data_IF_505686167675
#
_entry.id   IF_505686167675
#
_cell.length_a   1.000
_cell.length_b   1.000
_cell.length_c   1.000
_cell.angle_alpha   90.00
_cell.angle_beta   90.00
_cell.angle_gamma   90.00
#
_symmetry.space_group_name_H-M   'P 1'
#
loop_
_entity.id
_entity.type
_entity.pdbx_description
1 polymer ?
#
# COMPACT_ATOMS: atom_id res chain seq x y z
N UNK A 1 27.59 -8.44 12.96
CA UNK A 1 26.75 -8.03 14.01
C UNK A 1 25.82 -8.65 14.55
N UNK A 2 25.05 -9.31 15.69
CA UNK A 2 24.24 -10.29 15.71
C UNK A 2 23.35 -9.63 15.88
N UNK A 3 22.14 -10.10 15.87
CA UNK A 3 21.16 -10.26 16.15
C UNK A 3 19.50 -10.02 16.12
N UNK A 4 19.23 -9.08 15.01
CA UNK A 4 17.88 -8.97 14.14
C UNK A 4 18.08 -8.73 12.67
N UNK A 5 17.48 -9.89 11.68
CA UNK A 5 17.48 -9.37 10.45
C UNK A 5 16.80 -8.45 10.55
N UNK A 6 16.65 -7.84 8.75
CA UNK A 6 15.96 -6.66 8.41
C UNK A 6 14.60 -6.68 8.48
N UNK A 7 13.87 -7.92 8.18
CA UNK A 7 12.66 -8.30 8.56
C UNK A 7 11.94 -8.47 10.06
N UNK A 8 12.52 -8.75 10.92
CA UNK A 8 12.19 -8.92 12.30
C UNK A 8 12.37 -7.37 12.83
N UNK A 9 13.88 -6.85 12.34
CA UNK A 9 13.07 -4.93 12.65
C UNK A 9 11.98 -4.48 12.09
N UNK A 10 11.80 -4.72 10.49
CA UNK A 10 10.93 -4.00 9.91
C UNK A 10 9.37 -4.80 10.69
N UNK A 11 9.17 -6.06 11.47
CA UNK A 11 8.11 -6.56 12.03
C UNK A 11 7.92 -5.88 13.01
N UNK A 12 8.90 -5.25 14.03
CA UNK A 12 9.29 -4.87 15.03
C UNK A 12 8.66 -3.25 15.12
N UNK A 13 9.29 -2.73 13.65
CA UNK A 13 9.15 -1.24 13.66
C UNK A 13 7.74 -1.27 13.81
N UNK A 14 6.80 -1.63 12.81
CA UNK A 14 5.22 -2.00 12.38
C UNK A 14 4.46 -1.68 13.69
N UNK A 15 4.93 -2.34 14.71
CA UNK A 15 3.89 -2.13 16.27
C UNK A 15 3.87 -1.02 16.41
N UNK A 16 4.31 0.37 15.79
CA UNK A 16 5.09 1.37 16.65
C UNK A 16 4.87 2.33 15.94
N UNK A 17 5.12 2.22 14.48
CA UNK A 17 4.90 3.11 13.65
C UNK A 17 4.44 2.43 12.33
N UNK A 18 4.12 3.74 11.38
CA UNK A 18 3.59 3.72 10.20
C UNK A 18 4.52 4.39 8.84
N UNK A 19 5.76 4.93 9.56
CA UNK A 19 6.68 4.92 8.77
C UNK A 19 7.00 4.46 7.30
N UNK A 20 7.36 5.21 6.03
CA UNK A 20 7.42 4.57 4.84
C UNK A 20 9.04 3.77 4.81
N UNK A 21 8.81 2.33 4.71
CA UNK A 21 10.21 1.23 4.61
C UNK A 21 10.61 1.04 3.11
N UNK A 22 11.53 1.18 2.74
CA UNK A 22 12.36 0.55 1.70
C UNK A 22 13.16 -0.51 2.13
N UNK A 23 12.92 -1.90 1.42
CA UNK A 23 13.81 -2.79 2.24
C UNK A 23 14.86 -3.02 0.60
N UNK A 24 16.50 -3.40 1.10
CA UNK A 24 17.60 -3.13 0.42
C UNK A 24 17.82 -4.97 0.30
N UNK A 25 17.53 -5.41 -0.84
CA UNK A 25 17.35 -7.17 -0.24
C UNK A 25 18.43 -7.28 -1.59
N UNK A 26 19.17 -8.68 -1.65
CA UNK A 26 20.18 -9.20 -2.27
C UNK A 26 19.43 -9.73 -3.89
N UNK A 27 20.07 -9.80 -4.94
CA UNK A 27 20.16 -10.05 -6.19
C UNK A 27 19.70 -11.79 -6.26
N UNK A 28 18.48 -11.99 -6.09
CA UNK A 28 18.08 -13.61 -6.71
C UNK A 28 17.02 -14.24 -5.87
N UNK A 29 16.84 -13.26 -4.79
CA UNK A 29 15.60 -14.40 -3.80
C UNK A 29 13.94 -13.26 -4.15
N UNK A 30 13.03 -13.82 -4.75
CA UNK A 30 12.35 -13.38 -4.54
C UNK A 30 11.38 -13.94 -3.94
N UNK A 31 11.69 -14.81 -3.00
CA UNK A 31 10.89 -14.85 -1.50
C UNK A 31 11.12 -14.00 -0.40
N UNK A 32 12.28 -13.57 -0.69
CA UNK A 32 12.61 -12.39 0.07
C UNK A 32 11.85 -11.51 -0.28
N UNK A 33 11.70 -10.85 -1.45
CA UNK A 33 10.80 -9.39 -1.70
C UNK A 33 9.75 -9.59 -1.19
N UNK A 34 8.66 -11.23 -1.45
CA UNK A 34 7.70 -11.16 -1.07
C UNK A 34 7.36 -11.38 0.64
N UNK A 35 7.91 -11.77 1.26
CA UNK A 35 8.62 -11.91 2.49
C UNK A 35 8.33 -10.17 3.09
N UNK A 36 9.63 -9.55 2.36
CA UNK A 36 9.26 -8.08 2.97
C UNK A 36 8.43 -7.43 2.78
N UNK A 37 7.67 -7.32 1.56
CA UNK A 37 5.99 -6.66 1.88
C UNK A 37 5.29 -7.20 2.18
N UNK A 38 5.14 -8.53 2.76
CA UNK A 38 4.63 -9.13 3.86
C UNK A 38 4.41 -8.66 4.77
N UNK A 39 5.59 -8.27 5.30
CA UNK A 39 6.23 -8.47 6.72
C UNK A 39 5.61 -6.29 6.56
N UNK A 40 5.25 -5.77 5.39
CA UNK A 40 4.83 -4.47 5.45
C UNK A 40 5.79 -3.61 5.00
N UNK A 41 6.64 -3.71 3.69
CA UNK A 41 7.30 -2.52 3.57
C UNK A 41 6.69 -2.24 2.72
N UNK A 42 6.95 -0.77 2.22
CA UNK A 42 7.03 -0.01 0.96
C UNK A 42 7.07 -0.36 -0.16
N UNK A 43 8.14 -0.55 -0.42
CA UNK A 43 9.38 -1.08 -1.33
C UNK A 43 10.31 -1.42 -0.93
N UNK A 44 10.84 -1.97 -2.33
CA UNK A 44 12.44 -2.87 -2.13
C UNK A 44 13.37 -2.15 -3.41
N UNK A 45 14.50 -2.66 -2.85
CA UNK A 45 15.15 -2.34 -3.83
C UNK A 45 16.29 -3.41 -3.91
N UNK A 46 16.99 -3.89 -5.04
CA UNK A 46 17.97 -5.17 -5.24
C UNK A 46 19.05 -4.49 -5.29
N UNK A 47 20.28 -5.11 -4.16
CA UNK A 47 21.81 -4.77 -4.53
C UNK A 47 22.46 -6.06 -5.73
N UNK A 48 23.27 -5.29 -6.12
CA UNK A 48 23.53 -3.55 -6.70
C UNK A 48 22.55 -2.62 -6.81
N UNK A 49 22.35 -1.55 -6.05
CA UNK A 49 21.57 -0.45 -6.47
C UNK A 49 21.80 0.82 -6.88
N UNK A 50 21.80 1.34 -7.92
CA UNK A 50 22.22 2.52 -7.88
C UNK A 50 21.58 3.35 -6.95
N UNK A 51 22.57 4.02 -6.77
CA UNK A 51 22.20 5.60 -5.92
C UNK A 51 21.00 6.57 -6.01
N UNK A 52 21.78 6.82 -7.47
CA UNK A 52 20.37 7.79 -8.28
C UNK A 52 18.53 7.11 -8.04
N UNK A 53 19.01 5.83 -7.94
CA UNK A 53 17.39 5.14 -7.86
C UNK A 53 16.95 5.23 -6.43
N UNK A 54 17.78 4.65 -5.70
CA UNK A 54 17.89 4.69 -4.20
C UNK A 54 16.86 6.39 -3.68
N UNK A 55 18.02 7.06 -4.01
CA UNK A 55 17.29 8.65 -3.43
C UNK A 55 16.22 9.10 -4.40
N UNK A 56 16.03 8.84 -5.52
CA UNK A 56 14.46 8.82 -6.10
C UNK A 56 13.42 8.10 -5.93
N UNK A 57 13.59 6.81 -5.10
CA UNK A 57 12.64 6.37 -4.37
C UNK A 57 12.25 6.71 -2.70
N UNK A 58 13.58 7.10 -2.07
CA UNK A 58 13.48 7.43 -0.60
C UNK A 58 13.26 9.42 -0.92
N UNK A 59 13.18 10.38 -1.97
CA UNK A 59 12.84 11.25 -1.91
C UNK A 59 10.88 11.02 -2.26
N UNK A 60 10.78 10.22 -3.69
CA UNK A 60 8.69 9.96 -3.74
C UNK A 60 8.15 9.08 -2.55
N UNK A 61 9.00 8.49 -1.88
CA UNK A 61 8.18 8.08 -0.49
C UNK A 61 8.15 9.51 0.59
N UNK A 62 9.44 9.90 0.84
CA UNK A 62 8.81 10.91 1.81
C UNK A 62 8.30 12.07 1.28
N UNK A 63 7.77 12.73 -0.24
CA UNK A 63 7.22 13.62 -0.49
C UNK A 63 5.79 13.18 -0.25
N UNK A 64 5.37 11.91 -0.37
CA UNK A 64 4.10 11.52 -0.06
C UNK A 64 4.33 12.22 1.61
N UNK A 65 4.88 11.39 2.11
CA UNK A 65 4.74 11.16 3.81
C UNK A 65 4.79 12.57 4.11
N UNK A 66 5.26 13.68 3.88
CA UNK A 66 5.61 14.95 4.06
C UNK A 66 4.31 15.40 3.82
N UNK A 67 3.94 15.33 2.31
CA UNK A 67 2.85 16.08 1.73
C UNK A 67 1.89 15.84 2.16
N UNK A 68 1.30 15.25 3.01
CA UNK A 68 0.14 14.44 3.98
C UNK A 68 -0.51 15.79 5.25
N UNK A 69 0.31 17.34 4.92
CA UNK A 69 -0.01 18.22 5.69
C UNK A 69 -0.30 19.16 4.94
N UNK A 70 -0.58 19.54 3.71
CA UNK A 70 -0.88 21.03 3.00
C UNK A 70 -1.45 20.79 1.57
N UNK A 71 -3.04 20.88 1.87
CA UNK A 71 -3.60 21.56 0.08
C UNK A 71 -4.35 20.87 -0.78
N UNK A 72 -5.85 20.80 -0.66
CA UNK A 72 -6.56 21.76 -1.10
C UNK A 72 -7.83 20.89 -0.34
N UNK A 73 -8.82 21.53 -0.22
CA UNK A 73 -10.42 21.34 0.16
C UNK A 73 -11.11 20.82 -1.19
N UNK A 74 -10.62 19.48 -1.38
CA UNK A 74 -12.05 18.92 -2.06
C UNK A 74 -12.39 17.71 -1.18
N UNK A 75 -13.74 17.41 -1.38
CA UNK A 75 -14.20 16.64 -0.50
C UNK A 75 -13.43 15.59 0.16
N UNK A 76 -12.98 14.95 1.39
CA UNK A 76 -11.55 15.15 1.73
C UNK A 76 -11.99 13.66 2.29
N UNK A 77 -13.37 13.49 2.24
CA UNK A 77 -14.36 12.22 2.83
C UNK A 77 -14.71 11.59 1.77
N UNK A 78 -13.99 10.36 2.28
CA UNK A 78 -14.45 9.24 1.01
C UNK A 78 -14.96 8.15 2.10
N UNK A 79 -16.68 7.71 1.44
CA UNK A 79 -16.85 6.32 2.17
C UNK A 79 -17.57 5.18 1.10
N UNK A 80 -17.35 4.24 1.61
CA UNK A 80 -18.25 2.92 0.77
C UNK A 80 -18.64 1.63 1.71
N UNK A 81 -19.72 1.56 2.06
CA UNK A 81 -20.18 0.62 2.83
C UNK A 81 -19.78 1.22 4.25
N UNK A 82 -19.28 0.61 5.06
CA UNK A 82 -18.49 0.35 6.13
C UNK A 82 -17.20 1.13 6.41
N UNK A 83 -16.80 1.40 5.29
CA UNK A 83 -15.17 1.85 5.09
C UNK A 83 -15.22 3.52 4.98
N UNK A 84 -14.62 4.28 5.96
CA UNK A 84 -14.62 5.90 6.13
C UNK A 84 -13.12 6.23 5.74
N UNK A 85 -12.66 6.73 4.91
CA UNK A 85 -11.25 7.41 4.57
C UNK A 85 -11.48 8.84 4.77
N UNK A 86 -10.92 9.53 5.65
CA UNK A 86 -10.80 11.16 5.64
C UNK A 86 -9.48 11.43 5.20
N UNK A 87 -9.40 11.97 3.80
CA UNK A 87 -8.26 12.47 3.00
C UNK A 87 -6.91 13.71 3.94
N UNK A 88 -7.70 14.49 4.79
CA UNK A 88 -7.14 15.61 5.42
C UNK A 88 -6.37 14.96 6.66
N UNK A 89 -7.45 13.77 7.37
CA UNK A 89 -7.03 13.56 8.81
C UNK A 89 -5.82 12.33 8.24
N UNK A 90 -5.78 11.82 7.10
CA UNK A 90 -5.14 10.76 6.98
C UNK A 90 -5.78 9.36 7.68
N UNK A 91 -7.55 9.37 8.23
CA UNK A 91 -7.31 7.94 9.02
C UNK A 91 -8.23 7.44 7.97
N UNK A 92 -8.60 5.82 8.49
CA UNK A 92 -9.26 5.44 8.10
C UNK A 92 -10.18 4.34 9.07
N UNK A 93 -11.40 4.48 9.18
CA UNK A 93 -12.19 3.35 9.85
C UNK A 93 -13.00 2.33 9.11
N UNK A 94 -13.20 1.61 9.36
CA UNK A 94 -13.86 0.36 9.07
C UNK A 94 -15.66 0.13 10.16
N UNK A 95 -16.88 0.45 9.80
CA UNK A 95 -18.09 0.61 11.20
C UNK A 95 -17.64 1.73 11.99
N UNK A 96 -17.23 2.22 12.19
CA UNK A 96 -16.53 3.24 12.97
C UNK A 96 -15.25 2.97 13.97
N UNK A 97 -14.56 1.73 13.84
CA UNK A 97 -13.40 1.64 14.16
C UNK A 97 -11.94 1.93 13.82
N UNK A 98 -11.07 2.74 14.13
CA UNK A 98 -10.25 2.50 13.90
C UNK A 98 -9.35 1.83 12.90
N UNK A 99 -8.65 1.73 11.78
CA UNK A 99 -7.39 0.86 10.91
C UNK A 99 -6.34 1.74 10.32
N UNK A 100 -5.47 1.26 11.18
CA UNK A 100 -4.13 1.60 10.87
C UNK A 100 -3.43 1.01 9.47
N UNK A 101 -3.18 1.83 8.90
CA UNK A 101 -2.67 1.33 7.62
C UNK A 101 -1.54 1.72 7.35
N UNK A 102 -0.41 0.91 6.51
CA UNK A 102 1.03 1.90 5.92
C UNK A 102 0.27 2.45 4.57
N UNK A 103 1.58 3.52 4.72
CA UNK A 103 1.20 4.58 3.62
C UNK A 103 0.87 3.87 2.15
N UNK A 104 1.62 3.32 1.94
CA UNK A 104 1.26 1.89 0.57
C UNK A 104 -0.04 1.50 0.38
N UNK A 105 -0.44 1.18 1.57
CA UNK A 105 -2.15 0.42 2.13
C UNK A 105 -2.79 1.41 1.78
N UNK A 106 -2.74 2.69 2.47
CA UNK A 106 -3.54 4.26 2.56
C UNK A 106 -3.76 4.57 0.88
N UNK A 107 -2.47 4.52 0.15
CA UNK A 107 -2.39 5.54 -0.92
C UNK A 107 -3.76 4.10 -1.88
N UNK A 108 -3.08 3.04 -2.11
CA UNK A 108 -3.57 1.99 -2.73
C UNK A 108 -5.47 2.41 -2.69
N UNK A 109 -5.67 2.18 -1.03
CA UNK A 109 -6.84 1.74 -0.85
C UNK A 109 -7.83 3.55 -1.17
N UNK A 110 -7.00 4.55 -1.00
CA UNK A 110 -7.59 5.61 -1.82
C UNK A 110 -7.88 6.01 -3.26
N UNK A 111 -7.11 5.51 -3.68
CA UNK A 111 -6.99 5.11 -5.41
C UNK A 111 -7.93 4.32 -5.87
N UNK A 112 -8.10 3.44 -4.43
CA UNK A 112 -9.40 2.47 -5.69
C UNK A 112 -10.91 2.94 -5.09
N UNK A 113 -11.12 3.23 -3.97
CA UNK A 113 -12.26 4.18 -3.36
C UNK A 113 -12.51 5.31 -4.66
N UNK A 114 -11.64 6.61 -5.27
CA UNK A 114 -11.84 7.24 -5.85
C UNK A 114 -12.40 6.74 -7.38
N UNK A 115 -11.77 5.44 -7.58
CA UNK A 115 -12.50 4.97 -8.86
C UNK A 115 -13.31 3.56 -8.65
N UNK A 116 -14.11 3.80 -7.63
CA UNK A 116 -15.01 2.65 -7.28
C UNK A 116 -15.95 2.52 -8.55
N UNK A 117 -15.86 1.04 -8.90
CA UNK A 117 -16.61 0.37 -10.16
C UNK A 117 -15.48 0.08 -10.64
N UNK A 118 -14.21 0.75 -10.87
CA UNK A 118 -13.19 0.54 -11.82
C UNK A 118 -11.98 -0.81 -11.90
N UNK A 119 -12.18 -1.46 -13.07
CA UNK A 119 -11.27 -2.44 -12.63
C UNK A 119 -9.36 -1.84 -13.12
N UNK A 120 -8.83 -1.73 -12.06
CA UNK A 120 -7.28 -1.55 -12.74
C UNK A 120 -6.45 -2.83 -12.89
N UNK A 121 -5.11 -2.97 -13.22
CA UNK A 121 -4.41 -3.80 -13.39
C UNK A 121 -3.29 -3.87 -12.23
N UNK A 122 -2.08 -4.46 -11.76
CA UNK A 122 -1.87 -4.45 -10.99
C UNK A 122 -0.64 -3.34 -11.47
N UNK A 123 -0.16 -3.60 -12.42
CA UNK A 123 0.42 -2.29 -13.43
C UNK A 123 -0.01 -0.98 -13.43
N UNK A 124 -1.45 -0.79 -13.82
CA UNK A 124 -1.95 0.40 -13.89
C UNK A 124 -1.76 1.12 -12.47
N UNK A 125 -2.08 0.48 -11.03
CA UNK A 125 -2.26 0.49 -10.02
C UNK A 125 -1.03 1.12 -9.49
N UNK A 126 0.45 0.14 -9.81
CA UNK A 126 1.45 0.43 -9.04
C UNK A 126 1.89 1.40 -9.83
N UNK A 127 1.50 2.26 -11.12
CA UNK A 127 2.04 3.34 -11.59
C UNK A 127 1.68 4.06 -10.98
N UNK A 128 0.20 4.67 -10.48
CA UNK A 128 -0.61 5.57 -10.12
C UNK A 128 -0.37 5.43 -8.82
N UNK A 129 0.31 4.46 -7.56
CA UNK A 129 0.42 4.56 -6.46
C UNK A 129 2.30 4.92 -6.09
N UNK A 130 2.69 4.28 -7.35
CA UNK A 130 4.39 4.67 -6.77
C UNK A 130 4.94 5.79 -7.97
N UNK A 131 4.29 6.26 -8.94
CA UNK A 131 4.67 6.82 -9.90
C UNK A 131 5.82 6.37 -10.64
N UNK A 132 6.08 5.47 -10.77
CA UNK A 132 7.52 5.01 -10.86
C UNK A 132 6.76 3.26 -12.32
N UNK A 133 7.73 3.06 -13.01
CA UNK A 133 7.80 1.80 -13.89
C UNK A 133 7.57 0.58 -13.24
N UNK A 134 6.64 -0.43 -13.21
CA UNK A 134 6.38 -1.46 -12.97
C UNK A 134 7.48 -2.59 -12.88
N UNK A 135 8.71 -3.21 -12.25
CA UNK A 135 9.43 -3.79 -12.49
C UNK A 135 8.51 -5.56 -12.06
N UNK A 136 7.97 -5.52 -10.84
CA UNK A 136 7.05 -6.56 -10.31
C UNK A 136 5.72 -6.30 -9.67
N UNK A 137 5.07 -5.38 -10.36
CA UNK A 137 4.06 -5.05 -10.02
C UNK A 137 2.87 -5.81 -9.52
N UNK A 138 2.94 -6.99 -10.14
CA UNK A 138 1.35 -8.61 -10.28
C UNK A 138 1.75 -8.98 -8.29
N UNK A 139 3.24 -9.26 -7.89
CA UNK A 139 3.51 -9.47 -6.57
C UNK A 139 3.08 -8.27 -5.81
N UNK A 140 3.61 -7.21 -5.53
CA UNK A 140 3.82 -6.27 -4.99
C UNK A 140 2.39 -5.51 -4.97
N UNK A 141 1.05 -5.88 -5.52
CA UNK A 141 -0.25 -5.11 -5.61
C UNK A 141 -0.88 -6.32 -4.89
N UNK A 142 -0.49 -7.67 -5.72
CA UNK A 142 -1.21 -8.76 -4.63
C UNK A 142 -0.88 -9.21 -3.21
N UNK A 143 0.23 -8.59 -2.31
CA UNK A 143 0.35 -8.37 -1.21
C UNK A 143 -0.25 -7.69 -0.51
N UNK A 144 -0.05 -6.25 -1.07
CA UNK A 144 -0.88 -5.07 -0.22
C UNK A 144 -2.08 -5.33 -0.49
N UNK A 145 -2.92 -5.43 -1.41
CA UNK A 145 -4.27 -6.20 -1.58
C UNK A 145 -4.86 -7.19 -0.27
N UNK A 146 -3.54 -8.24 -0.14
CA UNK A 146 -4.11 -9.18 0.76
C UNK A 146 -4.17 -8.65 2.09
N UNK A 147 -3.38 -7.85 2.47
CA UNK A 147 -3.29 -7.05 3.73
C UNK A 147 -4.17 -5.67 4.06
N UNK A 148 -4.36 -4.86 3.39
CA UNK A 148 -5.70 -4.12 3.03
C UNK A 148 -6.85 -5.27 3.33
N UNK A 149 -7.30 -6.27 2.53
CA UNK A 149 -8.70 -7.38 2.96
C UNK A 149 -8.31 -8.04 4.25
N UNK A 150 -6.86 -8.06 4.83
CA UNK A 150 -6.97 -8.91 6.08
C UNK A 150 -7.15 -7.61 7.08
N UNK A 151 -7.71 -6.13 6.58
CA UNK A 151 -7.59 -5.51 7.71
C UNK A 151 -9.22 -4.56 7.46
N UNK A 152 -9.38 -4.38 6.28
CA UNK A 152 -10.91 -4.03 5.73
C UNK A 152 -12.09 -5.05 5.59
N UNK A 153 -11.95 -6.30 5.95
CA UNK A 153 -13.26 -7.19 5.23
C UNK A 153 -13.89 -8.36 6.41
N UNK A 154 -14.41 -8.41 6.91
CA UNK A 154 -15.13 -9.54 7.95
C UNK A 154 -14.26 -10.74 7.41
N UNK A 155 -14.54 -11.40 6.09
CA UNK A 155 -13.79 -12.32 5.67
C UNK A 155 -12.60 -12.06 4.12
N UNK A 156 -11.48 -11.72 4.38
CA UNK A 156 -10.47 -11.98 3.38
C UNK A 156 -10.66 -12.64 2.39
N UNK A 157 -11.24 -14.04 2.68
CA UNK A 157 -10.91 -15.01 1.23
C UNK A 157 -12.52 -15.21 0.89
N UNK A 158 -13.16 -14.08 1.13
CA UNK A 158 -14.33 -13.69 0.46
C UNK A 158 -14.97 -12.08 0.81
N UNK A 159 -14.24 -11.76 -0.21
CA UNK A 159 -14.30 -9.83 0.16
C UNK A 159 -15.56 -9.10 -0.52
N UNK A 160 -15.59 -8.41 0.63
CA UNK A 160 -17.04 -7.33 0.05
C UNK A 160 -16.52 -6.35 -0.57
N UNK A 161 -15.47 -5.31 -0.28
CA UNK A 161 -15.07 -4.54 -1.07
C UNK A 161 -14.27 -4.35 -1.82
N UNK A 162 -12.90 -4.95 -1.42
CA UNK A 162 -11.66 -5.06 -2.66
C UNK A 162 -12.01 -6.59 -3.36
N UNK A 163 -12.30 -6.43 -4.80
CA UNK A 163 -12.82 -7.58 -5.45
C UNK A 163 -11.85 -8.16 -6.52
N UNK A 164 -11.53 -9.54 -6.81
CA UNK A 164 -10.67 -9.69 -7.79
C UNK A 164 -11.13 -10.22 -9.04
N UNK A 165 -11.12 -9.20 -10.27
CA UNK A 165 -11.60 -9.67 -11.83
C UNK A 165 -10.31 -10.02 -12.24
N UNK A 166 -10.45 -12.06 -12.28
CA UNK A 166 -9.86 -12.54 -13.04
C UNK A 166 -9.18 -12.01 -14.55
N UNK A 167 -7.91 -12.44 -14.56
CA UNK A 167 -7.40 -12.24 -16.03
C UNK A 167 -7.26 -10.07 -16.14
N UNK A 168 -7.94 -9.75 -15.46
CA UNK A 168 -7.61 -8.38 -15.49
C UNK A 168 -7.33 -7.46 -14.21
N UNK A 169 -7.26 -7.64 -13.14
CA UNK A 169 -7.33 -7.01 -11.73
C UNK A 169 -7.50 -7.12 -10.81
N UNK A 170 -7.75 -5.80 -10.43
CA UNK A 170 -8.24 -5.40 -9.14
C UNK A 170 -9.86 -4.36 -8.82
N UNK A 171 -10.58 -4.31 -8.31
CA UNK A 171 -11.74 -3.06 -8.22
C UNK A 171 -12.27 -2.98 -6.57
N UNK A 172 -12.68 -2.01 -6.90
CA UNK A 172 -13.12 -1.32 -4.97
C UNK A 172 -15.01 -1.91 -5.74
N UNK A 173 -15.92 -2.55 -5.21
CA UNK A 173 -17.19 -2.90 -4.89
C UNK A 173 -17.76 -1.27 -4.39
N UNK A 174 -18.25 -0.88 -4.94
CA UNK A 174 -19.66 0.17 -4.54
C UNK A 174 -19.42 1.25 -5.09
N UNK A 175 -20.28 2.49 -4.61
CA UNK A 175 -20.18 3.92 -5.02
C UNK A 175 -19.98 4.47 -4.25
N UNK A 176 -19.22 5.67 -4.04
CA UNK A 176 -18.53 6.69 -3.47
C UNK A 176 -19.85 7.77 -2.82
N UNK A 177 -20.28 7.66 -1.68
CA UNK A 177 -21.45 8.59 -1.15
C UNK A 177 -20.82 9.94 -1.27
#
# INVERSE_FOLDING_TARGET
>A
MPVMDGLTAMAQLRQTSNVPVILLTAKGEDTDKVLGLNVGADDYITKPFNPVELLARVRSQLRRYLQLGGGQVQASTLVIGGICLDDNAKTVTVDGDPVALTPKEYDILRFLMRNAGTVFSPNEIYRRVWEDVPLNAAGAIAVHIRHLREKLEINPSEPRYIKVVWGKGYKMEGSPS
#
